data_IF_960272208435
#
_entry.id   IF_960272208435
#
_cell.length_a   1.000
_cell.length_b   1.000
_cell.length_c   1.000
_cell.angle_alpha   90.00
_cell.angle_beta   90.00
_cell.angle_gamma   90.00
#
_symmetry.space_group_name_H-M   'P 1'
#
loop_
_entity.id
_entity.type
_entity.pdbx_description
1 polymer ?
#
# COMPACT_ATOMS: atom_id res chain seq x y z
N UNK A 1 9.98 27.06 2.24
CA UNK A 1 11.39 26.34 3.00
C UNK A 1 11.33 24.74 3.05
N UNK A 2 11.19 24.20 1.98
CA UNK A 2 10.62 22.72 1.50
C UNK A 2 12.04 22.08 2.18
N UNK A 3 11.48 21.74 3.41
CA UNK A 3 12.51 20.14 3.92
C UNK A 3 12.61 18.48 3.03
N UNK A 4 13.39 18.75 1.79
CA UNK A 4 13.43 17.62 1.38
C UNK A 4 14.36 16.89 1.79
N UNK A 5 13.77 15.94 2.58
CA UNK A 5 14.14 14.53 3.24
C UNK A 5 14.43 13.77 2.47
N UNK A 6 15.70 13.44 2.08
CA UNK A 6 16.45 12.52 1.10
C UNK A 6 16.43 11.44 1.85
N UNK A 7 15.67 10.80 2.05
CA UNK A 7 15.41 9.23 2.80
C UNK A 7 16.18 8.64 1.72
N UNK A 8 17.33 7.95 1.70
CA UNK A 8 17.30 7.20 0.42
C UNK A 8 16.88 5.81 1.08
N UNK A 9 15.79 5.66 0.59
CA UNK A 9 15.20 4.42 1.32
C UNK A 9 15.50 2.52 0.40
N UNK A 10 16.40 1.99 1.15
CA UNK A 10 17.12 1.00 0.82
C UNK A 10 16.13 0.04 0.17
N UNK A 11 15.92 0.39 -1.44
CA UNK A 11 15.23 -0.57 -2.27
C UNK A 11 15.61 -2.32 -2.24
N UNK A 12 16.80 -3.05 -1.72
CA UNK A 12 16.89 -3.73 -1.58
C UNK A 12 16.57 -4.43 -0.06
N UNK A 13 16.70 -3.95 1.21
CA UNK A 13 16.22 -4.12 2.19
C UNK A 13 14.60 -4.35 2.06
N UNK A 14 13.90 -3.11 1.88
CA UNK A 14 12.18 -3.28 1.59
C UNK A 14 11.95 -4.28 0.74
N UNK A 15 12.60 -4.29 -0.25
CA UNK A 15 12.02 -5.85 -1.19
C UNK A 15 12.02 -7.30 -0.65
N UNK A 16 13.23 -7.58 0.51
CA UNK A 16 14.05 -8.17 1.39
C UNK A 16 12.77 -8.40 2.00
N UNK A 17 11.90 -7.79 2.93
CA UNK A 17 11.16 -7.67 4.12
C UNK A 17 9.61 -9.13 3.89
N UNK A 18 9.08 -8.56 2.69
CA UNK A 18 8.02 -9.63 1.91
C UNK A 18 8.16 -10.63 1.00
N UNK A 19 9.67 -10.68 0.30
CA UNK A 19 9.81 -11.62 -0.51
C UNK A 19 9.80 -10.60 -1.71
N UNK A 20 10.60 -11.25 -3.03
CA UNK A 20 10.56 -10.42 -4.39
C UNK A 20 9.37 -10.51 -4.94
N UNK A 21 9.06 -9.64 -5.93
CA UNK A 21 7.91 -9.43 -6.86
C UNK A 21 6.64 -8.92 -6.18
N UNK A 22 6.59 -8.29 -4.40
CA UNK A 22 5.91 -8.00 -4.10
C UNK A 22 5.37 -6.44 -3.71
N UNK A 23 7.18 -5.93 -3.66
CA UNK A 23 6.92 -4.47 -3.51
C UNK A 23 7.83 -4.20 -4.96
N UNK A 24 7.11 -2.89 -5.52
CA UNK A 24 7.72 -1.92 -6.43
C UNK A 24 8.00 -0.91 -6.84
N UNK A 25 8.52 -0.01 -7.47
CA UNK A 25 9.51 1.24 -7.24
C UNK A 25 8.53 1.79 -8.52
N UNK A 26 8.26 3.48 -8.67
CA UNK A 26 8.30 4.25 -9.87
C UNK A 26 8.86 3.96 -11.37
N UNK A 27 10.25 3.43 -10.68
CA UNK A 27 11.59 3.43 -11.97
C UNK A 27 11.36 1.51 -12.06
N UNK A 28 10.65 0.75 -11.76
CA UNK A 28 10.22 -0.97 -12.00
C UNK A 28 9.98 -0.39 -13.51
N UNK A 29 10.31 -1.71 -14.18
CA UNK A 29 9.62 -1.91 -15.79
C UNK A 29 8.25 -3.08 -15.93
N UNK A 30 7.89 -3.36 -14.49
CA UNK A 30 6.87 -4.18 -14.38
C UNK A 30 5.48 -3.44 -14.67
N UNK A 31 5.46 -2.18 -14.23
CA UNK A 31 4.14 -1.50 -14.51
C UNK A 31 4.77 -0.37 -15.78
N UNK A 32 3.85 0.37 -16.55
CA UNK A 32 3.71 1.65 -17.09
C UNK A 32 3.48 2.60 -15.98
N UNK A 33 3.90 3.90 -16.54
CA UNK A 33 3.69 4.84 -14.91
C UNK A 33 2.24 5.23 -14.62
N UNK A 34 1.54 5.00 -15.38
CA UNK A 34 -0.29 5.32 -15.56
C UNK A 34 -0.51 4.11 -14.70
N UNK A 35 -0.30 2.72 -15.21
CA UNK A 35 -0.69 1.54 -14.07
C UNK A 35 -0.51 1.69 -12.53
N UNK A 36 1.22 2.20 -12.72
CA UNK A 36 1.30 2.24 -11.27
C UNK A 36 1.47 3.60 -10.35
N UNK A 37 0.53 4.62 -10.98
CA UNK A 37 -0.07 5.58 -10.10
C UNK A 37 -1.30 5.22 -10.25
N UNK A 38 -2.10 4.76 -11.21
CA UNK A 38 -3.44 4.42 -10.40
C UNK A 38 -4.49 3.40 -9.32
N UNK A 39 -2.80 3.07 -8.30
CA UNK A 39 -3.11 2.39 -7.16
C UNK A 39 -3.10 3.40 -5.99
N UNK A 40 -3.04 4.78 -6.44
CA UNK A 40 -2.61 5.84 -5.24
C UNK A 40 -3.80 7.04 -5.30
N UNK A 41 -4.90 6.65 -6.37
CA UNK A 41 -6.28 6.88 -6.35
C UNK A 41 -7.19 6.61 -6.23
N UNK A 42 -8.28 7.14 -6.05
CA UNK A 42 -9.75 6.88 -6.11
C UNK A 42 -10.59 7.38 -6.72
N UNK A 43 -12.05 7.41 -6.70
CA UNK A 43 -13.49 7.95 -7.33
C UNK A 43 -13.19 9.43 -7.41
N UNK A 44 -12.47 9.80 -6.28
CA UNK A 44 -12.58 11.83 -6.04
C UNK A 44 -11.52 12.35 -7.14
N UNK A 45 -10.99 11.41 -7.72
CA UNK A 45 -9.88 11.94 -8.89
C UNK A 45 -9.66 13.70 -8.83
N UNK A 46 -9.48 14.47 -7.76
CA UNK A 46 -9.38 15.43 -6.99
C UNK A 46 -7.83 15.96 -7.09
N UNK A 47 -7.18 14.78 -6.30
CA UNK A 47 -5.36 15.03 -6.68
C UNK A 47 -4.85 14.08 -7.45
N UNK A 48 -3.91 14.71 -8.26
CA UNK A 48 -3.24 13.59 -9.01
C UNK A 48 -2.30 12.57 -8.09
N UNK A 49 -2.15 11.52 -7.94
CA UNK A 49 -1.17 11.16 -7.81
C UNK A 49 0.44 10.94 -7.59
N UNK A 50 1.01 10.77 -6.31
CA UNK A 50 2.62 11.24 -6.89
C UNK A 50 2.83 10.05 -5.41
N UNK A 51 3.34 9.16 -6.22
CA UNK A 51 4.29 8.10 -5.06
C UNK A 51 5.51 7.36 -5.96
N UNK A 52 6.13 6.75 -4.81
CA UNK A 52 7.12 6.05 -5.54
C UNK A 52 7.41 4.67 -5.06
N UNK A 53 6.77 4.05 -4.22
CA UNK A 53 6.65 2.93 -3.86
C UNK A 53 5.33 2.12 -3.76
N UNK A 54 5.14 1.21 -3.82
CA UNK A 54 3.76 0.03 -4.35
C UNK A 54 4.29 -1.14 -3.85
N UNK A 55 3.47 -1.70 -2.57
CA UNK A 55 3.72 -3.05 -1.89
C UNK A 55 2.06 -3.67 -2.02
N UNK A 56 2.49 -5.11 -1.93
CA UNK A 56 1.26 -5.89 -2.44
C UNK A 56 1.66 -7.33 -1.47
N UNK A 57 1.59 -6.66 -0.04
CA UNK A 57 1.48 -8.09 1.06
C UNK A 57 -0.08 -8.84 0.83
N UNK A 58 0.37 -10.28 1.00
CA UNK A 58 -0.75 -11.66 1.11
C UNK A 58 -1.14 -11.74 2.43
N UNK A 59 0.03 -11.34 3.46
CA UNK A 59 -0.35 -11.48 4.79
C UNK A 59 -0.24 -10.82 5.36
N UNK A 60 -1.42 -11.05 6.90
CA UNK A 60 -0.68 -9.92 8.12
C UNK A 60 0.24 -9.57 8.46
N UNK A 61 0.97 -10.47 8.86
CA UNK A 61 2.53 -10.56 9.16
C UNK A 61 3.21 -9.59 8.00
N UNK A 62 3.13 -9.34 6.72
CA UNK A 62 3.82 -9.05 5.87
C UNK A 62 3.34 -7.27 6.05
N UNK A 63 1.84 -7.16 6.47
CA UNK A 63 1.35 -5.88 6.90
C UNK A 63 2.30 -5.28 7.67
N UNK A 64 2.24 -5.84 8.79
CA UNK A 64 2.72 -5.57 9.96
C UNK A 64 4.31 -5.32 9.87
N UNK A 65 5.01 -6.47 9.36
CA UNK A 65 6.81 -6.11 8.73
C UNK A 65 6.54 -4.32 7.93
N UNK A 66 6.13 -4.18 6.87
CA UNK A 66 5.57 -2.84 6.04
C UNK A 66 5.62 -1.72 7.15
N UNK A 67 4.58 -2.01 7.87
CA UNK A 67 4.18 -0.99 8.98
C UNK A 67 5.20 -0.62 10.02
N UNK A 68 6.13 -1.07 10.76
CA UNK A 68 7.02 -1.43 11.54
C UNK A 68 8.45 -0.59 10.43
N UNK A 69 8.75 -1.05 9.16
CA UNK A 69 9.73 -0.56 8.58
C UNK A 69 9.30 1.23 8.66
N UNK A 70 8.29 0.71 7.91
CA UNK A 70 7.55 2.72 7.51
C UNK A 70 8.11 3.62 8.94
N UNK A 71 7.58 3.16 9.98
CA UNK A 71 7.28 3.99 11.06
C UNK A 71 8.72 3.95 11.34
N UNK A 72 9.83 2.79 11.54
CA UNK A 72 11.07 3.16 11.96
C UNK A 72 12.36 4.57 11.02
N UNK A 73 11.40 4.78 9.31
CA UNK A 73 12.21 5.09 8.75
C UNK A 73 11.35 6.17 8.00
N UNK A 74 10.48 6.82 8.93
CA UNK A 74 9.04 7.94 8.97
C UNK A 74 9.11 8.00 7.61
N UNK A 75 8.71 6.94 6.60
CA UNK A 75 7.47 6.72 5.53
C UNK A 75 5.89 6.83 5.57
N UNK A 76 5.15 7.98 5.16
CA UNK A 76 3.95 7.74 5.64
C UNK A 76 3.37 6.51 4.13
N UNK A 77 2.36 6.15 4.63
CA UNK A 77 1.69 5.40 4.18
C UNK A 77 0.14 5.34 3.93
N UNK A 78 -0.12 5.18 2.56
CA UNK A 78 -1.67 5.18 2.35
C UNK A 78 -2.21 3.68 1.91
N UNK A 79 -2.96 3.28 2.49
CA UNK A 79 -4.00 2.27 2.26
C UNK A 79 -4.62 2.28 0.80
N UNK A 80 -4.04 1.06 -0.01
CA UNK A 80 -5.31 0.87 -1.24
C UNK A 80 -5.57 -0.59 -1.28
N UNK A 81 -7.18 -0.04 -1.02
CA UNK A 81 -8.31 -1.42 -0.66
C UNK A 81 -8.76 -1.57 -2.33
N UNK A 82 -10.35 -1.26 -2.34
CA UNK A 82 -11.19 -1.34 -4.04
C UNK A 82 -10.81 0.22 -4.38
N UNK A 83 -10.37 1.04 -4.17
CA UNK A 83 -10.29 2.48 -4.43
C UNK A 83 -11.81 3.05 -5.08
N UNK A 84 -13.29 2.97 -4.33
CA UNK A 84 -13.95 3.01 -4.53
C UNK A 84 -14.06 4.54 -3.93
N UNK A 85 -14.15 5.13 -3.32
CA UNK A 85 -13.80 5.67 -2.61
C UNK A 85 -14.04 7.09 -3.13
N UNK A 86 -14.94 7.92 -1.90
CA UNK A 86 -15.07 9.39 -2.79
C UNK A 86 -14.77 10.42 -1.73
N UNK A 87 -14.07 10.21 -0.61
CA UNK A 87 -13.42 10.89 0.27
C UNK A 87 -11.63 11.17 0.37
N UNK A 88 -11.31 10.94 -0.68
CA UNK A 88 -9.49 10.51 -1.19
C UNK A 88 -8.82 9.93 -0.03
N UNK A 89 -9.77 9.04 0.46
CA UNK A 89 -8.76 7.94 1.59
C UNK A 89 -7.82 7.06 0.98
N UNK A 90 -7.67 6.96 -0.68
CA UNK A 90 -6.51 6.25 -1.08
C UNK A 90 -6.33 7.12 -1.68
N UNK A 91 -5.84 8.23 -1.70
CA UNK A 91 -5.19 9.23 -2.36
C UNK A 91 -3.58 9.62 -2.09
N UNK A 92 -2.09 8.82 -2.53
CA UNK A 92 -0.96 9.29 -2.25
C UNK A 92 -0.36 10.42 -3.20
N UNK A 93 -0.34 11.33 -2.65
CA UNK A 93 0.21 12.94 -3.34
C UNK A 93 1.80 13.43 -2.79
N UNK A 94 2.46 12.71 -1.37
CA UNK A 94 3.38 13.38 -1.13
C UNK A 94 4.41 11.97 -0.95
N UNK A 95 4.49 11.38 -2.19
CA UNK A 95 5.67 10.26 -1.80
C UNK A 95 5.49 9.14 -0.92
N UNK A 96 3.90 8.97 -0.33
CA UNK A 96 3.96 8.04 0.22
C UNK A 96 4.26 6.54 0.23
N UNK A 97 4.11 5.69 0.46
CA UNK A 97 4.04 4.09 0.08
C UNK A 97 2.56 3.80 -0.30
N UNK A 98 2.13 3.12 -1.03
CA UNK A 98 1.05 2.90 -1.43
C UNK A 98 1.00 1.20 -0.95
N UNK A 99 -0.10 0.95 0.19
CA UNK A 99 -0.02 -0.37 0.72
C UNK A 99 -1.21 -1.05 0.36
N UNK A 100 -1.11 -1.66 -1.09
CA UNK A 100 -2.48 -2.37 -1.97
C UNK A 100 -2.73 -3.91 -1.11
N UNK A 101 -3.94 -3.78 -0.58
CA UNK A 101 -4.36 -4.68 -0.09
C UNK A 101 -5.01 -6.08 -0.95
N UNK A 102 -5.25 -5.48 -2.26
CA UNK A 102 -6.08 -5.86 -3.47
C UNK A 102 -5.23 -8.05 -3.48
N UNK A 103 -3.97 -8.19 -3.05
CA UNK A 103 -3.51 -9.44 -2.78
C UNK A 103 -4.45 -10.37 -1.58
N UNK A 104 -4.80 -9.75 -0.76
CA UNK A 104 -5.29 -10.16 0.68
C UNK A 104 -6.76 -10.54 0.53
N UNK A 105 -6.93 -11.47 -0.95
CA UNK A 105 -8.23 -11.47 -1.13
C UNK A 105 -8.96 -12.98 -0.91
N UNK A 106 -8.05 -13.81 0.49
CA UNK A 106 -8.77 -15.05 0.60
C UNK A 106 -9.63 -15.21 1.53
N UNK A 107 -10.78 -15.39 1.23
CA UNK A 107 -12.12 -16.09 2.16
C UNK A 107 -11.72 -16.66 3.49
N UNK A 108 -11.47 -17.01 4.50
CA UNK A 108 -10.86 -17.05 5.42
C UNK A 108 -11.92 -18.31 6.21
N UNK A 109 -13.42 -17.48 6.43
CA UNK A 109 -14.33 -18.08 6.88
C UNK A 109 -15.69 -17.64 6.58
N UNK A 110 -16.55 -18.58 6.48
CA UNK A 110 -17.59 -18.02 5.80
C UNK A 110 -19.08 -18.85 7.27
N UNK A 111 -19.38 -18.10 7.96
CA UNK A 111 -20.68 -18.88 8.45
C UNK A 111 -22.15 -18.04 8.39
N UNK A 112 -22.88 -18.69 7.31
CA UNK A 112 -24.24 -18.21 6.75
C UNK A 112 -24.78 -17.80 7.94
N UNK A 113 -24.89 -18.41 9.17
CA UNK A 113 -25.57 -17.93 10.39
C UNK A 113 -25.65 -17.49 11.52
N UNK A 114 -24.66 -17.33 11.32
CA UNK A 114 -23.69 -15.90 12.24
C UNK A 114 -24.30 -15.05 11.76
N UNK A 115 -24.74 -14.18 12.38
CA UNK A 115 -25.69 -12.34 12.32
C UNK A 115 -24.91 -11.37 12.60
N UNK A 116 -23.22 -11.92 12.84
CA UNK A 116 -21.72 -11.07 12.86
C UNK A 116 -21.08 -12.05 12.33
N UNK A 117 -20.32 -11.43 10.73
CA UNK A 117 -19.35 -11.61 10.50
C UNK A 117 -17.93 -11.55 11.75
N UNK A 118 -17.17 -12.54 12.22
CA UNK A 118 -16.32 -12.62 13.09
C UNK A 118 -15.29 -11.52 12.45
N UNK A 119 -14.87 -10.69 12.85
CA UNK A 119 -13.44 -9.58 13.01
C UNK A 119 -12.69 -10.29 13.92
N UNK A 120 -11.24 -10.75 13.37
CA UNK A 120 -10.67 -11.39 14.10
C UNK A 120 -10.10 -10.65 15.38
N UNK A 121 -10.17 -11.35 16.53
CA UNK A 121 -9.34 -10.77 17.55
C UNK A 121 -8.10 -11.05 17.70
N UNK A 122 -7.42 -11.05 17.62
CA UNK A 122 -5.85 -11.58 18.11
C UNK A 122 -4.84 -12.06 16.75
#
# INVERSE_FOLDING_TARGET
>A
MSMTTNFTINKSELKSLIGPGKIFFRDDPEFDETTFLSFGTDRTKVYQPDFDILAFPTTTEEVAKIIKYAYENEISIVPSGGRTGYAGGAIAKNKELVLSLSKMDKVLDFDPFLEVSKYRRE
#
